data_IF_537648969706
#
_entry.id   IF_537648969706
#
_cell.length_a   1.000
_cell.length_b   1.000
_cell.length_c   1.000
_cell.angle_alpha   90.00
_cell.angle_beta   90.00
_cell.angle_gamma   90.00
#
_symmetry.space_group_name_H-M   'P 1'
#
loop_
_entity.id
_entity.type
_entity.pdbx_description
1 polymer ?
#
# COMPACT_ATOMS: atom_id res chain seq x y z
N UNK A 1 59.66 1.26 -47.64
CA UNK A 1 58.94 2.24 -46.72
C UNK A 1 58.11 1.28 -45.97
N UNK A 2 58.19 -0.06 -45.31
CA UNK A 2 58.09 -0.26 -44.16
C UNK A 2 58.27 1.12 -42.81
N UNK A 3 57.73 0.16 -41.58
CA UNK A 3 57.83 -0.96 -41.11
C UNK A 3 56.20 -1.28 -40.05
N UNK A 4 55.94 -1.78 -39.33
CA UNK A 4 55.66 -2.99 -39.35
C UNK A 4 56.34 -3.00 -37.82
N UNK A 5 54.98 -3.35 -36.67
CA UNK A 5 55.57 -4.43 -35.48
C UNK A 5 56.59 -4.87 -34.41
N UNK A 6 55.91 -4.51 -33.30
CA UNK A 6 56.62 -5.30 -32.40
C UNK A 6 55.65 -6.32 -31.31
N UNK A 7 55.11 -7.18 -31.54
CA UNK A 7 55.65 -8.44 -31.54
C UNK A 7 56.07 -8.16 -29.60
N UNK A 8 55.52 -9.42 -28.57
CA UNK A 8 55.97 -9.45 -27.63
C UNK A 8 55.04 -11.00 -26.99
N UNK A 9 54.88 -12.24 -27.60
CA UNK A 9 54.46 -13.51 -26.96
C UNK A 9 55.35 -13.83 -25.99
N UNK A 10 54.57 -14.42 -25.00
CA UNK A 10 55.34 -15.75 -24.49
C UNK A 10 54.45 -16.79 -23.51
N UNK A 11 53.73 -17.70 -23.94
CA UNK A 11 53.23 -18.84 -23.40
C UNK A 11 53.90 -19.50 -22.10
N UNK A 12 52.80 -20.48 -21.50
CA UNK A 12 52.65 -21.50 -20.95
C UNK A 12 53.55 -22.19 -19.94
N UNK A 13 52.50 -23.03 -18.95
CA UNK A 13 52.60 -23.59 -18.03
C UNK A 13 52.28 -23.13 -16.37
N UNK A 14 51.34 -23.85 -15.79
CA UNK A 14 51.09 -25.25 -15.74
C UNK A 14 50.98 -25.75 -13.95
N UNK A 15 50.07 -26.69 -13.76
CA UNK A 15 50.19 -27.18 -12.10
C UNK A 15 49.65 -26.82 -10.87
N UNK A 16 48.32 -27.06 -10.82
CA UNK A 16 47.65 -27.24 -9.46
C UNK A 16 48.69 -28.49 -8.19
N UNK A 17 48.58 -28.14 -6.94
CA UNK A 17 48.23 -28.81 -6.12
C UNK A 17 47.33 -27.92 -4.47
N UNK A 18 46.64 -28.41 -4.60
CA UNK A 18 46.34 -29.38 -3.94
C UNK A 18 46.77 -28.98 -2.10
N UNK A 19 45.23 -29.37 -1.80
CA UNK A 19 44.72 -29.51 -0.24
C UNK A 19 45.61 -30.22 0.63
N UNK A 20 46.37 -29.28 1.66
CA UNK A 20 46.83 -30.68 3.33
C UNK A 20 46.09 -29.45 4.26
N UNK A 21 45.35 -30.07 4.94
CA UNK A 21 44.96 -29.56 6.33
C UNK A 21 45.46 -30.90 6.99
N UNK A 22 45.98 -30.33 8.36
CA UNK A 22 46.37 -31.41 9.68
C UNK A 22 44.91 -32.13 10.12
N UNK A 23 45.27 -33.30 9.79
CA UNK A 23 44.20 -34.24 11.19
C UNK A 23 44.83 -33.93 12.64
N UNK A 24 43.85 -33.88 13.36
CA UNK A 24 44.14 -34.21 15.04
C UNK A 24 43.12 -35.15 14.90
N UNK A 25 43.48 -36.46 15.75
CA UNK A 25 42.39 -37.74 16.22
C UNK A 25 42.79 -37.72 17.73
N UNK A 26 41.94 -37.79 18.69
CA UNK A 26 41.50 -38.10 19.93
C UNK A 26 40.37 -38.27 19.99
N UNK A 27 39.67 -39.82 20.21
CA UNK A 27 39.67 -40.89 21.18
C UNK A 27 38.93 -40.39 22.17
N UNK A 28 37.90 -40.65 21.95
CA UNK A 28 36.88 -41.67 22.64
C UNK A 28 36.64 -42.59 23.76
N UNK A 29 35.20 -42.39 24.24
CA UNK A 29 34.85 -43.27 25.20
C UNK A 29 34.07 -42.56 26.29
N UNK A 30 32.08 -42.74 26.90
CA UNK A 30 31.91 -44.14 26.51
C UNK A 30 31.23 -44.05 27.92
N UNK A 31 30.13 -43.92 28.28
CA UNK A 31 29.16 -44.02 29.90
C UNK A 31 27.47 -43.82 29.78
N UNK A 32 27.36 -44.89 29.76
CA UNK A 32 25.51 -44.69 30.25
C UNK A 32 25.84 -45.03 31.96
N UNK A 33 24.83 -44.01 32.11
CA UNK A 33 24.18 -44.48 33.56
C UNK A 33 22.63 -43.89 33.68
N UNK A 34 22.04 -45.13 33.63
CA UNK A 34 20.18 -44.92 34.12
C UNK A 34 20.32 -44.65 35.41
N UNK A 35 19.78 -43.60 36.23
CA UNK A 35 18.75 -44.24 37.38
C UNK A 35 18.42 -43.51 38.25
N UNK A 36 16.71 -43.02 38.41
CA UNK A 36 16.15 -42.39 39.71
C UNK A 36 16.01 -41.21 39.14
N UNK A 37 14.32 -40.86 39.60
CA UNK A 37 13.00 -41.14 40.19
C UNK A 37 12.80 -40.56 41.08
N UNK A 38 11.73 -39.10 40.72
CA UNK A 38 11.57 -38.12 42.30
C UNK A 38 9.94 -38.25 41.21
N UNK A 39 8.84 -38.44 41.68
CA UNK A 39 7.58 -38.51 41.55
C UNK A 39 7.17 -36.79 42.11
N UNK A 40 6.74 -35.67 41.47
CA UNK A 40 5.75 -34.95 42.95
C UNK A 40 4.44 -34.67 42.12
N UNK A 41 3.58 -34.74 42.49
CA UNK A 41 2.10 -34.91 43.28
C UNK A 41 1.69 -33.66 43.01
N UNK A 42 0.20 -33.57 42.29
CA UNK A 42 -0.40 -32.04 42.38
C UNK A 42 -0.84 -32.09 43.42
N UNK A 43 -0.53 -30.41 44.57
CA UNK A 43 -1.26 -30.13 45.15
C UNK A 43 -2.59 -29.73 45.07
N UNK A 44 -3.49 -29.90 45.14
CA UNK A 44 -5.27 -29.23 45.54
C UNK A 44 -4.89 -28.46 46.19
N UNK A 45 -6.16 -26.68 46.03
CA UNK A 45 -6.48 -26.01 46.90
C UNK A 45 -6.05 -25.24 46.81
N UNK A 46 -6.41 -23.43 47.34
CA UNK A 46 -7.94 -23.15 47.01
C UNK A 46 -8.25 -22.21 46.43
N UNK A 47 -9.57 -21.79 45.66
CA UNK A 47 -10.04 -20.82 45.26
C UNK A 47 -9.83 -19.56 46.69
N UNK A 48 -10.23 -18.87 45.58
CA UNK A 48 -10.39 -17.34 46.23
C UNK A 48 -11.15 -16.33 45.25
N UNK A 49 -12.34 -16.11 45.42
CA UNK A 49 -13.54 -15.15 45.10
C UNK A 49 -13.00 -14.10 43.95
N UNK A 50 -13.88 -14.48 42.71
CA UNK A 50 -14.01 -13.31 41.87
C UNK A 50 -14.44 -12.16 42.30
N UNK A 51 -14.14 -11.06 41.84
CA UNK A 51 -14.84 -9.71 42.56
C UNK A 51 -15.66 -9.55 40.88
N UNK A 52 -17.08 -9.29 40.69
CA UNK A 52 -17.67 -8.42 39.81
C UNK A 52 -17.17 -6.84 39.86
N UNK A 53 -17.50 -6.39 38.73
CA UNK A 53 -17.10 -4.87 38.34
C UNK A 53 -15.89 -4.43 38.08
N UNK A 54 -15.51 -4.99 36.73
CA UNK A 54 -15.30 -3.75 35.92
C UNK A 54 -15.57 -3.92 34.34
N UNK A 55 -16.49 -3.15 34.17
CA UNK A 55 -17.21 -3.09 32.83
C UNK A 55 -16.43 -2.77 31.78
N UNK A 56 -15.92 -2.88 30.88
CA UNK A 56 -15.28 -2.89 29.64
C UNK A 56 -15.87 -1.65 29.15
N UNK A 57 -15.26 -0.04 29.18
CA UNK A 57 -15.74 0.64 28.61
C UNK A 57 -16.30 0.04 26.80
N UNK A 58 -17.62 0.40 26.83
CA UNK A 58 -17.45 0.42 25.35
C UNK A 58 -17.04 0.79 24.06
N UNK A 59 -16.67 0.68 23.34
CA UNK A 59 -16.35 2.01 21.98
C UNK A 59 -17.58 2.36 21.57
N UNK A 60 -17.21 3.99 22.00
CA UNK A 60 -18.49 4.83 21.28
C UNK A 60 -18.77 4.86 19.81
N UNK A 61 -19.28 4.66 18.58
CA UNK A 61 -19.27 5.00 17.09
C UNK A 61 -18.87 6.33 17.54
N UNK A 62 -18.45 6.92 16.39
CA UNK A 62 -18.24 8.36 15.90
C UNK A 62 -19.44 8.75 15.33
N UNK A 63 -20.23 9.96 16.34
CA UNK A 63 -21.20 10.40 16.09
C UNK A 63 -20.61 12.05 15.69
N UNK A 64 -20.34 12.21 14.40
CA UNK A 64 -20.96 13.55 13.43
C UNK A 64 -19.71 13.42 11.84
N UNK A 65 -20.84 13.72 10.89
CA UNK A 65 -19.92 13.82 9.97
C UNK A 65 -19.23 15.36 10.28
N UNK A 66 -17.91 15.95 10.02
CA UNK A 66 -17.15 17.00 10.28
C UNK A 66 -18.38 17.40 9.30
N UNK A 67 -18.85 18.84 9.65
CA UNK A 67 -20.04 20.12 9.48
C UNK A 67 -19.24 20.76 8.21
N UNK A 68 -19.61 20.73 6.61
CA UNK A 68 -18.90 21.86 6.12
C UNK A 68 -18.92 23.45 6.69
N UNK A 69 -17.75 24.37 6.37
CA UNK A 69 -17.77 25.64 7.05
C UNK A 69 -18.19 26.42 5.86
N UNK A 70 -19.50 27.24 6.60
CA UNK A 70 -20.66 27.90 5.95
C UNK A 70 -20.01 28.91 5.15
N UNK A 71 -18.88 29.44 4.45
CA UNK A 71 -18.18 30.45 4.10
C UNK A 71 -17.39 29.92 2.50
N UNK A 72 -17.84 29.97 1.61
CA UNK A 72 -16.96 29.72 -0.16
C UNK A 72 -17.41 29.79 -0.19
N UNK A 73 -17.63 30.82 -1.57
CA UNK A 73 -18.36 30.87 -2.69
C UNK A 73 -18.72 30.01 -4.38
N UNK A 74 -19.71 29.13 -4.19
CA UNK A 74 -20.00 28.27 -5.51
C UNK A 74 -21.22 28.53 -6.22
N UNK A 75 -21.30 29.10 -7.41
CA UNK A 75 -22.46 29.09 -8.27
C UNK A 75 -22.49 30.68 -8.34
N UNK A 76 -22.19 31.08 -9.87
CA UNK A 76 -22.92 32.16 -10.67
C UNK A 76 -23.81 31.11 -11.46
N UNK A 77 -25.11 31.09 -11.77
CA UNK A 77 -26.27 30.73 -12.47
C UNK A 77 -25.64 31.12 -14.22
N UNK A 78 -26.02 29.75 -15.30
CA UNK A 78 -25.98 30.63 -16.60
C UNK A 78 -26.87 29.52 -17.37
N UNK A 79 -28.02 30.65 -17.33
CA UNK A 79 -29.30 29.60 -18.03
C UNK A 79 -29.15 29.42 -19.66
N UNK A 80 -29.71 28.52 -20.48
CA UNK A 80 -29.85 28.09 -21.62
C UNK A 80 -29.17 27.08 -22.32
N UNK A 81 -30.24 26.19 -22.68
CA UNK A 81 -31.99 26.43 -23.58
C UNK A 81 -31.93 25.02 -24.36
N UNK A 82 -33.39 24.66 -24.69
CA UNK A 82 -33.75 23.56 -24.65
C UNK A 82 -33.56 23.00 -26.28
N UNK A 83 -33.50 21.83 -26.54
CA UNK A 83 -34.19 21.43 -27.57
C UNK A 83 -34.54 19.82 -27.26
N UNK A 84 -35.68 19.20 -27.69
CA UNK A 84 -36.27 18.10 -27.20
C UNK A 84 -36.68 17.43 -29.39
N UNK A 85 -35.86 16.19 -29.44
CA UNK A 85 -36.42 15.14 -30.73
C UNK A 85 -36.62 14.45 -30.27
N UNK A 86 -37.68 13.72 -30.76
CA UNK A 86 -37.87 12.23 -30.41
C UNK A 86 -37.93 11.36 -31.95
N UNK A 87 -37.40 10.45 -31.46
CA UNK A 87 -37.45 9.45 -32.69
C UNK A 87 -37.57 7.78 -32.56
N UNK A 88 -39.02 7.27 -32.36
CA UNK A 88 -38.89 5.86 -32.45
C UNK A 88 -38.15 5.19 -33.85
N UNK A 89 -37.86 4.22 -34.13
CA UNK A 89 -38.26 2.56 -33.67
C UNK A 89 -37.04 1.77 -34.44
N UNK A 90 -36.94 0.45 -33.84
CA UNK A 90 -36.41 -0.75 -34.17
C UNK A 90 -35.66 -1.58 -34.76
N UNK A 91 -34.82 -2.22 -34.33
CA UNK A 91 -34.00 -3.19 -34.95
C UNK A 91 -33.43 -4.66 -34.02
N UNK A 92 -33.68 -5.42 -34.36
CA UNK A 92 -33.62 -7.00 -33.97
C UNK A 92 -32.21 -7.25 -33.97
N UNK A 93 -31.62 -8.07 -32.45
CA UNK A 93 -30.03 -8.45 -33.21
C UNK A 93 -29.92 -9.37 -31.64
N UNK A 94 -29.64 -10.43 -31.75
CA UNK A 94 -29.21 -11.42 -31.20
C UNK A 94 -29.13 -11.45 -29.35
N UNK A 95 -29.79 -12.24 -28.77
CA UNK A 95 -29.81 -12.66 -27.37
C UNK A 95 -28.45 -13.06 -27.19
N UNK A 96 -27.27 -12.85 -27.13
CA UNK A 96 -26.00 -13.71 -26.48
C UNK A 96 -26.24 -13.76 -25.01
N UNK A 97 -26.67 -14.30 -24.38
CA UNK A 97 -26.62 -15.33 -23.57
C UNK A 97 -25.49 -13.82 -22.18
N UNK A 98 -26.09 -13.12 -21.27
CA UNK A 98 -25.37 -12.50 -20.73
C UNK A 98 -24.63 -12.67 -19.75
N UNK A 99 -22.82 -12.99 -20.27
CA UNK A 99 -22.49 -13.41 -18.70
C UNK A 99 -22.41 -11.91 -18.53
N UNK A 100 -22.92 -11.46 -17.15
CA UNK A 100 -22.87 -10.05 -16.30
C UNK A 100 -22.10 -9.01 -16.88
N UNK A 101 -21.75 -7.98 -17.16
CA UNK A 101 -20.84 -7.43 -17.68
C UNK A 101 -19.89 -6.61 -16.69
N UNK A 102 -19.41 -7.66 -15.96
CA UNK A 102 -18.62 -7.15 -14.68
C UNK A 102 -17.74 -5.77 -15.05
N UNK A 103 -18.24 -4.82 -14.16
CA UNK A 103 -17.50 -3.63 -14.25
C UNK A 103 -16.32 -3.83 -13.70
N UNK A 104 -15.28 -3.92 -14.44
CA UNK A 104 -13.72 -3.70 -13.86
C UNK A 104 -13.62 -2.41 -13.27
N UNK A 105 -12.88 -2.67 -12.06
CA UNK A 105 -11.98 -1.69 -11.39
C UNK A 105 -10.51 -2.03 -11.29
N UNK A 106 -9.43 -1.15 -12.35
CA UNK A 106 -8.25 -1.35 -11.73
C UNK A 106 -7.64 -0.67 -10.34
N UNK A 107 -7.48 -1.56 -9.42
CA UNK A 107 -6.72 -1.01 -8.05
C UNK A 107 -5.04 -0.69 -8.25
N UNK A 108 -4.38 0.29 -8.12
CA UNK A 108 -3.34 0.93 -8.16
C UNK A 108 -2.43 0.71 -6.74
N UNK A 109 -1.40 0.19 -6.64
CA UNK A 109 -0.90 0.28 -5.05
C UNK A 109 0.64 0.72 -5.17
N UNK A 110 1.33 1.60 -4.65
CA UNK A 110 2.88 1.82 -4.56
C UNK A 110 4.15 0.95 -4.62
N UNK A 111 3.71 -0.57 -3.52
CA UNK A 111 4.87 -0.90 -2.99
C UNK A 111 4.29 -2.84 -3.27
N UNK A 112 4.55 -3.35 -3.83
CA UNK A 112 4.61 -5.02 -3.62
C UNK A 112 3.82 -5.56 -2.52
N UNK A 113 4.56 -5.57 -1.28
CA UNK A 113 4.26 -5.80 -0.28
C UNK A 113 2.73 -5.44 0.24
N UNK A 114 2.28 -4.11 -0.20
CA UNK A 114 0.37 -3.41 -0.01
C UNK A 114 0.43 -4.14 -0.77
N UNK A 115 0.30 -4.28 -2.20
CA UNK A 115 -0.43 -5.54 -3.46
C UNK A 115 -0.79 -6.78 -3.27
N UNK A 116 0.44 -7.68 -2.38
CA UNK A 116 0.37 -8.52 -1.74
C UNK A 116 -0.79 -8.70 -0.14
N UNK A 117 -0.80 -7.82 0.54
CA UNK A 117 -1.07 -7.62 1.62
C UNK A 117 -2.59 -7.42 1.44
N UNK A 118 -3.22 -6.66 0.38
CA UNK A 118 -4.13 -6.43 -0.08
C UNK A 118 -4.92 -7.57 -0.72
N UNK A 119 -4.51 -7.94 -1.71
CA UNK A 119 -4.81 -9.56 -2.73
C UNK A 119 -4.99 -10.15 -1.06
N UNK A 120 -4.16 -10.81 -0.34
CA UNK A 120 -4.54 -11.77 0.54
C UNK A 120 -5.92 -11.49 1.34
N UNK A 121 -5.46 -10.03 1.95
CA UNK A 121 -7.29 -9.66 2.86
C UNK A 121 -8.11 -9.99 1.96
N UNK A 122 -8.22 -9.33 0.23
CA UNK A 122 -9.49 -9.74 -0.54
C UNK A 122 -9.65 -11.06 -1.26
N UNK A 123 -8.91 -11.93 -1.21
CA UNK A 123 -8.72 -13.41 -1.16
C UNK A 123 -8.47 -13.43 -2.72
N UNK A 124 -8.04 -12.33 -3.57
CA UNK A 124 -7.55 -12.10 -4.87
C UNK A 124 -6.12 -13.66 -4.87
N UNK A 125 -6.21 -13.78 -6.34
CA UNK A 125 -5.83 -14.90 -6.73
C UNK A 125 -4.63 -14.56 -7.68
N UNK A 126 -3.25 -14.36 -7.61
CA UNK A 126 -2.06 -14.36 -8.63
C UNK A 126 -3.09 -14.53 -9.98
N UNK A 127 -2.52 -13.22 -10.70
CA UNK A 127 -2.60 -13.47 -12.38
C UNK A 127 -1.42 -14.16 -12.80
N UNK A 128 -0.90 -14.83 -13.32
CA UNK A 128 0.08 -15.65 -13.81
C UNK A 128 0.44 -14.63 -15.23
N UNK A 129 1.91 -14.74 -15.03
CA UNK A 129 2.44 -14.51 -16.44
C UNK A 129 3.33 -13.06 -15.94
N UNK A 130 3.48 -12.10 -15.07
CA UNK A 130 3.84 -11.40 -14.86
C UNK A 130 4.69 -11.61 -13.26
N UNK A 131 5.84 -10.44 -13.73
CA UNK A 131 7.11 -10.63 -12.76
C UNK A 131 6.86 -9.47 -11.44
N UNK A 132 6.22 -9.10 -11.49
CA UNK A 132 5.12 -8.30 -10.90
C UNK A 132 4.09 -8.30 -10.04
N UNK A 133 4.14 -8.02 -8.52
CA UNK A 133 2.36 -8.54 -8.26
C UNK A 133 1.06 -7.99 -9.08
N UNK A 134 0.64 -8.84 -9.60
CA UNK A 134 -1.15 -8.55 -10.40
C UNK A 134 -1.58 -9.55 -9.79
N UNK A 135 -2.94 -9.37 -9.07
CA UNK A 135 -3.80 -10.18 -8.38
C UNK A 135 -5.62 -10.05 -9.63
N UNK A 136 -6.46 -10.60 -9.23
CA UNK A 136 -7.47 -10.37 -9.63
C UNK A 136 -8.78 -11.64 -9.51
N UNK A 137 -9.92 -10.76 -9.38
CA UNK A 137 -11.24 -11.85 -9.23
C UNK A 137 -12.52 -10.71 -9.31
N UNK A 138 -13.57 -11.70 -9.88
CA UNK A 138 -14.62 -10.81 -10.09
C UNK A 138 -14.15 -9.10 -11.11
N UNK A 139 -14.71 -8.51 -10.11
CA UNK A 139 -14.58 -6.73 -10.32
C UNK A 139 -13.34 -5.96 -10.28
N UNK A 140 -12.43 -6.84 -9.40
CA UNK A 140 -11.21 -5.88 -9.18
C UNK A 140 -9.87 -6.88 -9.66
N UNK A 141 -9.00 -5.54 -10.41
CA UNK A 141 -7.72 -6.36 -10.68
C UNK A 141 -6.72 -5.28 -10.03
N UNK A 142 -5.99 -6.27 -9.19
CA UNK A 142 -4.77 -5.07 -8.50
C UNK A 142 -3.83 -5.44 -9.17
N UNK A 143 -2.79 -4.07 -9.12
CA UNK A 143 -1.70 -4.28 -9.82
C UNK A 143 -0.76 -2.96 -9.06
N UNK A 144 0.37 -4.14 -8.77
CA UNK A 144 2.03 -3.30 -8.41
C UNK A 144 2.14 -1.78 -8.93
N UNK A 145 2.20 -0.50 -8.91
CA UNK A 145 2.88 0.00 -9.84
C UNK A 145 4.44 0.87 -9.63
N UNK A 146 5.14 0.73 -8.40
CA UNK A 146 6.32 0.89 -8.07
C UNK A 146 5.54 2.60 -7.06
N UNK A 147 7.13 3.04 -6.45
CA UNK A 147 6.66 3.93 -5.98
C UNK A 147 6.80 4.61 -6.77
N UNK A 148 5.89 5.88 -6.48
CA UNK A 148 6.04 7.29 -7.13
C UNK A 148 5.15 7.02 -8.46
N UNK A 149 4.59 5.68 -8.72
CA UNK A 149 3.78 5.78 -9.45
C UNK A 149 4.55 4.91 -10.93
N UNK A 150 6.31 5.05 -10.82
CA UNK A 150 6.77 5.32 -11.56
C UNK A 150 6.63 3.72 -12.67
N UNK A 151 5.99 3.26 -12.59
CA UNK A 151 5.98 1.64 -13.17
C UNK A 151 4.39 1.83 -13.99
N UNK A 152 3.73 2.73 -13.85
CA UNK A 152 2.43 2.82 -14.08
C UNK A 152 2.21 2.31 -15.64
N UNK A 153 2.39 3.59 -16.83
CA UNK A 153 2.24 3.30 -17.43
C UNK A 153 2.76 1.97 -18.28
N UNK A 154 3.68 1.31 -18.31
CA UNK A 154 4.46 0.01 -18.01
C UNK A 154 3.28 -1.12 -18.17
N UNK A 155 3.32 -1.14 -16.76
CA UNK A 155 2.01 -2.15 -16.37
C UNK A 155 0.61 -2.01 -16.14
N UNK A 156 0.14 -0.66 -16.26
CA UNK A 156 -1.17 -0.83 -16.57
C UNK A 156 -1.41 -0.75 -18.15
N UNK A 157 -0.64 -0.85 -19.67
CA UNK A 157 -1.13 -1.40 -21.17
C UNK A 157 -1.20 -2.72 -20.54
N UNK A 158 -1.07 -3.42 -19.74
CA UNK A 158 -2.00 -5.15 -19.98
C UNK A 158 -3.06 -5.07 -19.11
N UNK A 159 -3.71 -4.03 -18.70
CA UNK A 159 -5.33 -3.79 -18.43
C UNK A 159 -6.26 -4.04 -19.67
N UNK A 160 -7.02 -4.83 -19.54
CA UNK A 160 -8.47 -4.21 -20.19
C UNK A 160 -9.05 -3.14 -19.77
N UNK A 161 -9.20 -1.64 -20.39
CA UNK A 161 -9.64 -0.79 -20.24
C UNK A 161 -10.70 -0.70 -19.12
N UNK A 162 -10.39 -0.46 -17.51
CA UNK A 162 -11.17 -0.36 -16.53
C UNK A 162 -12.46 0.42 -16.70
N UNK A 163 -13.42 0.46 -15.99
CA UNK A 163 -14.88 1.64 -15.93
C UNK A 163 -14.25 2.22 -14.66
N UNK A 164 -13.44 2.28 -13.75
CA UNK A 164 -13.38 2.76 -12.58
C UNK A 164 -11.31 2.44 -12.25
N UNK A 165 -10.72 3.85 -12.38
CA UNK A 165 -9.44 3.82 -11.83
C UNK A 165 -9.26 3.85 -10.11
N UNK A 166 -8.75 3.30 -9.04
CA UNK A 166 -8.78 3.46 -7.33
C UNK A 166 -6.85 2.81 -7.31
N UNK A 167 -6.89 4.27 -6.94
CA UNK A 167 -5.41 3.95 -6.62
C UNK A 167 -5.52 4.47 -5.10
N UNK A 168 -5.52 3.06 -4.51
CA UNK A 168 -5.22 2.18 -3.14
C UNK A 168 -3.52 2.32 -2.29
N UNK A 169 -3.67 2.14 -1.18
CA UNK A 169 -2.61 2.40 -0.80
C UNK A 169 -2.36 2.61 0.76
N UNK A 170 -1.04 3.25 1.76
CA UNK A 170 -1.38 3.77 2.82
C UNK A 170 -0.77 5.47 2.27
N UNK A 171 -1.26 6.06 3.62
CA UNK A 171 -0.88 7.47 3.75
C UNK A 171 -0.01 7.72 4.90
N UNK A 172 0.64 9.01 4.88
CA UNK A 172 0.94 9.84 6.28
C UNK A 172 -0.18 10.82 6.82
N UNK A 173 -0.92 10.89 8.26
CA UNK A 173 -1.84 12.15 8.09
C UNK A 173 -1.00 13.16 7.98
N UNK A 174 -1.30 14.23 8.12
CA UNK A 174 -1.58 15.67 8.24
C UNK A 174 -2.40 16.29 9.28
N UNK A 175 -3.68 16.25 9.54
CA UNK A 175 -4.64 16.33 10.13
C UNK A 175 -4.28 15.68 11.56
N UNK A 176 -4.60 16.14 12.65
CA UNK A 176 -3.67 15.91 14.06
C UNK A 176 -5.43 15.18 14.43
N UNK A 177 -6.29 15.25 14.08
CA UNK A 177 -7.32 13.98 14.28
C UNK A 177 -7.27 12.55 13.21
N UNK A 178 -6.46 12.44 12.73
CA UNK A 178 -6.24 11.43 11.70
C UNK A 178 -5.49 10.20 13.05
N UNK A 179 -5.79 9.06 12.76
CA UNK A 179 -5.10 7.95 13.63
C UNK A 179 -4.83 6.89 12.70
N UNK A 180 -3.52 6.17 12.83
CA UNK A 180 -3.40 5.12 12.23
C UNK A 180 -4.21 4.13 12.03
N UNK A 181 -4.42 3.01 10.77
CA UNK A 181 -5.77 2.53 10.47
C UNK A 181 -7.23 3.22 10.56
N UNK A 182 -7.24 4.60 10.24
CA UNK A 182 -8.44 5.38 9.72
C UNK A 182 -8.21 5.38 8.14
N UNK A 183 -9.19 5.67 8.04
CA UNK A 183 -9.66 5.80 6.06
C UNK A 183 -9.88 7.24 5.68
N UNK A 184 -9.07 7.31 4.44
CA UNK A 184 -9.05 8.83 4.05
C UNK A 184 -9.12 8.20 2.90
N UNK A 185 -10.62 8.89 1.96
CA UNK A 185 -11.58 8.41 1.37
C UNK A 185 -11.58 10.84 0.47
N UNK A 186 -10.23 11.36 -0.06
CA UNK A 186 -10.48 12.23 -0.65
C UNK A 186 -11.01 12.81 -1.74
N UNK A 187 -11.93 13.95 -1.14
CA UNK A 187 -12.73 14.17 -2.74
C UNK A 187 -12.00 15.86 -3.66
N UNK A 188 -10.47 15.54 -3.29
CA UNK A 188 -9.77 16.38 -4.40
C UNK A 188 -8.39 15.52 -3.88
N UNK A 189 -7.44 15.24 -4.79
CA UNK A 189 -6.02 15.01 -4.46
C UNK A 189 -5.38 16.68 -5.37
N UNK A 190 -4.23 17.18 -4.52
CA UNK A 190 -3.52 18.63 -4.72
C UNK A 190 -1.91 18.11 -5.42
N UNK A 191 -1.76 18.12 -6.41
CA UNK A 191 -0.56 18.22 -7.24
C UNK A 191 0.59 18.80 -6.50
N UNK A 192 1.77 18.80 -6.65
CA UNK A 192 2.94 19.01 -5.99
C UNK A 192 3.02 20.81 -6.95
N UNK A 193 2.67 20.80 -8.10
CA UNK A 193 2.55 21.64 -9.14
C UNK A 193 1.36 22.54 -9.10
N UNK A 194 0.59 22.62 -7.61
CA UNK A 194 -0.62 23.47 -7.53
C UNK A 194 -2.00 22.68 -8.40
N UNK A 195 -1.69 20.85 -9.27
CA UNK A 195 -3.09 20.41 -9.90
C UNK A 195 -4.07 20.34 -8.89
N UNK A 196 -5.26 20.18 -9.20
CA UNK A 196 -6.28 19.48 -8.43
C UNK A 196 -7.05 18.56 -9.56
N UNK A 197 -6.88 17.05 -8.66
CA UNK A 197 -7.61 16.18 -9.18
C UNK A 197 -8.91 15.75 -8.38
N UNK A 198 -10.01 15.89 -9.16
CA UNK A 198 -11.24 15.62 -8.56
C UNK A 198 -11.62 14.31 -8.30
N UNK A 199 -11.80 13.67 -7.28
CA UNK A 199 -12.06 11.86 -7.16
C UNK A 199 -13.71 11.37 -7.47
N UNK A 200 -14.10 11.06 -7.92
CA UNK A 200 -15.36 10.06 -7.98
C UNK A 200 -15.92 9.54 -6.50
N UNK A 201 -17.25 9.89 -6.70
CA UNK A 201 -17.83 9.10 -5.23
C UNK A 201 -17.75 8.00 -5.33
N UNK A 202 -17.83 6.73 -4.24
CA UNK A 202 -17.77 5.38 -4.11
C UNK A 202 -18.96 4.92 -3.21
N UNK A 203 -20.31 4.08 -3.58
CA UNK A 203 -21.05 4.08 -2.89
C UNK A 203 -20.57 3.72 -1.60
N UNK A 204 -21.15 3.96 -0.72
CA UNK A 204 -20.68 3.22 0.69
C UNK A 204 -19.76 3.78 1.15
N UNK A 205 -18.77 4.71 0.44
CA UNK A 205 -17.86 5.23 1.55
C UNK A 205 -17.53 6.35 1.22
N UNK A 206 -17.82 7.36 2.56
CA UNK A 206 -17.94 8.32 2.90
C UNK A 206 -16.45 8.98 2.25
N UNK A 207 -16.89 10.27 1.51
CA UNK A 207 -15.59 11.18 0.50
C UNK A 207 -15.90 13.01 1.85
N UNK A 208 -14.40 13.14 1.93
CA UNK A 208 -14.21 14.03 3.08
C UNK A 208 -12.40 14.53 2.37
N UNK A 209 -12.44 15.95 2.12
CA UNK A 209 -11.00 16.54 2.47
C UNK A 209 -10.20 16.88 0.91
N UNK A 210 -8.70 17.34 1.10
CA UNK A 210 -8.10 17.15 0.31
C UNK A 210 -6.86 15.91 0.54
N UNK A 211 -6.38 15.35 -0.21
CA UNK A 211 -5.23 14.64 0.07
C UNK A 211 -3.86 15.90 -0.17
N UNK A 212 -2.89 15.45 0.00
CA UNK A 212 -1.48 16.30 -0.72
C UNK A 212 -0.55 14.68 -1.50
N UNK A 213 -0.44 15.34 -2.16
CA UNK A 213 0.16 14.98 -3.26
C UNK A 213 1.98 14.97 -3.13
N UNK A 214 2.54 14.69 -2.67
CA UNK A 214 4.23 14.86 -2.32
C UNK A 214 5.19 13.81 -3.23
N UNK A 215 6.18 15.07 -3.43
CA UNK A 215 7.27 14.34 -4.45
C UNK A 215 8.45 13.61 -3.39
N UNK A 216 8.21 13.63 -2.37
CA UNK A 216 9.04 12.73 -1.51
C UNK A 216 8.72 12.76 0.05
N UNK A 217 9.24 12.00 0.90
CA UNK A 217 8.76 11.31 2.09
C UNK A 217 8.12 12.76 2.93
N UNK A 218 7.91 13.12 3.79
CA UNK A 218 7.44 13.96 5.01
C UNK A 218 7.78 13.30 6.16
N UNK A 219 9.44 13.52 6.56
CA UNK A 219 10.37 13.01 7.56
C UNK A 219 9.90 13.50 8.70
N UNK A 220 9.64 14.81 9.32
CA UNK A 220 9.27 15.54 10.76
C UNK A 220 7.45 15.88 10.65
N UNK A 221 7.02 15.79 11.81
CA UNK A 221 5.99 16.09 12.29
C UNK A 221 5.72 17.54 12.09
N UNK A 222 6.64 18.82 12.02
CA UNK A 222 6.87 20.10 11.70
C UNK A 222 6.52 20.14 10.06
N UNK A 223 7.42 19.28 9.41
CA UNK A 223 7.04 19.77 8.01
C UNK A 223 5.40 19.14 7.56
N UNK A 224 5.16 18.42 8.42
CA UNK A 224 3.86 17.47 7.91
C UNK A 224 2.55 18.69 8.44
N UNK A 225 2.99 19.39 9.84
CA UNK A 225 2.18 20.72 10.33
C UNK A 225 2.36 21.77 9.30
N UNK A 226 3.33 22.34 8.66
CA UNK A 226 3.47 23.02 7.61
C UNK A 226 2.43 22.36 6.55
N UNK A 227 2.89 21.56 5.93
CA UNK A 227 1.81 21.13 4.92
C UNK A 227 0.56 21.05 5.05
N UNK A 228 0.02 20.74 6.66
CA UNK A 228 -1.17 20.68 6.76
C UNK A 228 -1.52 22.30 7.04
N UNK A 229 -0.99 23.33 7.11
CA UNK A 229 -1.58 24.38 7.51
C UNK A 229 -1.75 24.89 6.01
N UNK A 230 -0.21 24.61 4.87
CA UNK A 230 -0.87 25.26 4.00
C UNK A 230 -1.43 24.88 2.92
N UNK A 231 -1.84 23.75 2.79
CA UNK A 231 -2.76 22.75 2.14
C UNK A 231 -4.23 22.58 2.77
N UNK A 232 -4.39 22.96 4.22
CA UNK A 232 -5.32 21.88 5.03
C UNK A 232 -5.81 20.32 4.07
N UNK A 233 -5.16 19.55 3.58
CA UNK A 233 -4.97 18.18 3.36
C UNK A 233 -5.18 17.52 4.50
N UNK A 234 -5.97 16.43 4.51
CA UNK A 234 -6.30 15.43 6.02
C UNK A 234 -4.82 14.46 5.72
N UNK A 235 -4.16 14.55 4.92
CA UNK A 235 -3.65 13.51 4.53
C UNK A 235 -2.36 13.84 3.30
N UNK A 236 -1.44 12.85 3.27
CA UNK A 236 -0.49 12.94 2.15
C UNK A 236 0.48 11.75 1.53
N UNK A 237 0.54 11.55 0.16
CA UNK A 237 0.90 10.62 -0.26
C UNK A 237 1.73 10.70 -1.25
N UNK A 238 2.45 9.94 -2.32
CA UNK A 238 3.13 9.91 -3.41
C UNK A 238 2.86 9.19 -4.74
N UNK A 239 1.57 8.74 -4.46
CA UNK A 239 1.16 8.03 -6.05
C UNK A 239 -0.11 8.39 -6.66
N UNK A 240 -0.75 9.51 -5.67
CA UNK A 240 -2.27 9.36 -5.80
C UNK A 240 -2.53 10.57 -6.85
N UNK A 241 -1.75 11.68 -7.21
CA UNK A 241 -1.86 12.79 -7.97
C UNK A 241 -1.27 11.82 -9.19
N UNK A 242 -0.21 10.84 -10.19
CA UNK A 242 0.20 10.69 -10.77
C UNK A 242 -0.63 9.84 -11.70
N UNK A 243 -1.26 9.20 -10.56
CA UNK A 243 -2.73 7.85 -10.84
C UNK A 243 -3.61 8.19 -11.43
N UNK A 244 -4.32 9.90 -10.72
CA UNK A 244 -5.19 10.25 -10.98
C UNK A 244 -5.12 11.32 -12.17
N UNK A 245 -3.33 12.28 -12.50
CA UNK A 245 -3.53 12.25 -13.96
C UNK A 245 -3.77 11.02 -15.58
N UNK A 246 -3.03 10.58 -14.93
CA UNK A 246 -2.99 9.04 -16.17
C UNK A 246 -4.25 8.49 -16.22
N UNK A 247 -5.29 8.45 -15.34
CA UNK A 247 -6.68 8.14 -15.71
C UNK A 247 -7.46 9.29 -16.48
N UNK A 248 -7.23 10.64 -15.63
CA UNK A 248 -7.93 11.93 -16.15
C UNK A 248 -7.39 11.76 -18.09
N UNK A 249 -6.25 11.47 -18.34
CA UNK A 249 -5.84 11.44 -19.65
C UNK A 249 -6.67 10.76 -20.81
N UNK A 250 -7.15 9.60 -20.15
CA UNK A 250 -7.68 8.28 -20.82
C UNK A 250 -9.01 8.64 -20.70
N UNK A 251 -9.44 9.81 -20.06
CA UNK A 251 -11.26 9.81 -19.59
C UNK A 251 -11.86 8.57 -18.46
N UNK A 252 -10.97 7.75 -17.73
CA UNK A 252 -11.36 6.96 -16.68
C UNK A 252 -11.92 8.11 -15.81
N UNK A 253 -12.78 7.27 -14.93
CA UNK A 253 -13.17 7.83 -13.51
C UNK A 253 -12.49 7.16 -12.51
N UNK A 254 -11.46 8.05 -11.64
CA UNK A 254 -10.63 7.80 -10.38
C UNK A 254 -10.97 8.08 -9.59
N UNK A 255 -10.67 7.50 -8.47
CA UNK A 255 -10.94 7.63 -6.99
C UNK A 255 -9.73 7.20 -6.27
N UNK A 256 -9.82 7.83 -5.14
CA UNK A 256 -8.29 7.69 -3.68
C UNK A 256 -8.81 6.93 -2.81
N UNK A 257 -8.26 5.66 -2.14
CA UNK A 257 -8.68 5.16 -0.92
C UNK A 257 -7.29 4.82 -0.43
N UNK A 258 -6.68 5.50 0.79
CA UNK A 258 -5.85 5.67 1.39
C UNK A 258 -6.13 5.23 2.80
N UNK A 259 -5.48 4.10 3.62
CA UNK A 259 -5.59 3.87 5.02
C UNK A 259 -4.40 4.37 6.12
N UNK A 260 -4.43 5.34 6.81
CA UNK A 260 -3.28 6.08 7.41
C UNK A 260 -2.51 5.34 8.24
N UNK A 261 -0.59 5.16 7.91
CA UNK A 261 -0.39 4.39 8.52
C UNK A 261 0.69 5.11 9.79
N UNK A 262 0.88 6.28 9.54
CA UNK A 262 1.88 7.14 10.60
C UNK A 262 0.74 8.52 10.87
N UNK A 263 0.75 8.98 12.12
CA UNK A 263 0.38 9.99 12.71
C UNK A 263 0.66 11.12 12.48
N UNK A 264 0.09 12.60 12.32
CA UNK A 264 0.44 13.78 12.02
C UNK A 264 1.49 14.67 13.12
N UNK A 265 1.59 13.27 14.23
CA UNK A 265 2.94 14.01 15.55
C UNK A 265 3.69 13.57 15.19
N UNK A 266 4.20 12.34 14.60
CA UNK A 266 5.51 11.62 13.96
C UNK A 266 6.49 11.69 12.92
N UNK A 267 7.20 11.67 12.50
CA UNK A 267 8.23 11.13 11.81
C UNK A 267 7.62 9.74 11.23
N UNK A 268 8.31 9.87 9.77
CA UNK A 268 9.43 8.67 9.30
C UNK A 268 10.26 8.50 8.86
N UNK A 269 11.48 7.73 9.84
CA UNK A 269 12.64 7.68 9.98
C UNK A 269 13.16 7.78 8.63
N UNK A 270 14.40 8.69 8.41
CA UNK A 270 15.22 8.33 6.76
C UNK A 270 15.43 7.03 6.31
N UNK A 271 15.84 6.38 7.32
CA UNK A 271 16.36 5.03 6.95
C UNK A 271 15.21 4.09 6.64
N UNK A 272 14.22 4.16 6.94
CA UNK A 272 12.99 3.14 6.34
C UNK A 272 13.02 3.82 5.26
N UNK A 273 12.86 5.23 4.57
CA UNK A 273 12.31 5.45 3.26
C UNK A 273 12.97 5.22 2.31
N UNK A 274 14.54 4.75 2.91
CA UNK A 274 15.63 4.21 2.04
C UNK A 274 15.57 2.62 1.56
N UNK A 275 13.84 2.18 2.00
CA UNK A 275 14.62 1.00 1.77
C UNK A 275 13.57 0.03 1.12
N UNK A 276 12.80 0.46 -0.10
CA UNK A 276 12.09 0.43 -0.65
C UNK A 276 13.02 0.58 -2.21
N UNK A 277 13.33 -0.29 -3.04
CA UNK A 277 13.79 -0.41 -4.30
C UNK A 277 12.75 0.43 -5.30
N UNK A 278 13.26 0.83 -6.10
CA UNK A 278 12.67 1.66 -7.02
C UNK A 278 11.70 0.64 -7.92
N UNK A 279 11.57 -0.88 -7.86
CA UNK A 279 10.58 -1.97 -8.90
C UNK A 279 9.66 -2.31 -7.34
N UNK A 280 9.85 -1.23 -6.24
CA UNK A 280 9.02 -1.89 -5.03
C UNK A 280 9.19 -3.06 -4.43
N UNK A 281 10.16 -3.43 -4.41
CA UNK A 281 10.44 -4.66 -3.86
C UNK A 281 11.28 -4.23 -2.36
N UNK A 282 11.22 -4.23 -1.39
CA UNK A 282 11.78 -3.89 -0.17
C UNK A 282 12.83 -5.36 0.16
N UNK A 283 14.35 -4.04 0.40
CA UNK A 283 15.38 -4.88 0.64
C UNK A 283 15.46 -5.72 1.97
N UNK A 284 15.31 -6.67 2.70
CA UNK A 284 15.46 -7.13 3.32
C UNK A 284 16.66 -7.39 4.28
N UNK A 285 18.08 -7.32 3.65
CA UNK A 285 19.17 -7.38 4.26
C UNK A 285 19.53 -5.92 5.07
N UNK A 286 19.36 -5.24 4.17
CA UNK A 286 19.90 -3.89 4.07
C UNK A 286 18.78 -2.79 4.65
N UNK A 287 17.60 -3.00 4.95
CA UNK A 287 17.01 -2.78 6.15
C UNK A 287 16.89 -3.12 6.92
N UNK A 288 17.22 -4.86 7.41
CA UNK A 288 17.24 -4.95 8.89
C UNK A 288 19.01 -4.75 9.54
N UNK A 289 19.65 -4.48 9.02
CA UNK A 289 21.20 -3.95 9.00
C UNK A 289 20.89 -2.72 9.55
N UNK A 290 20.52 -1.54 8.84
CA UNK A 290 20.12 -0.45 9.35
C UNK A 290 19.20 -0.31 11.04
N UNK A 291 18.31 -1.27 10.42
CA UNK A 291 17.04 -1.01 11.84
C UNK A 291 17.78 -1.68 12.94
N UNK A 292 18.47 -2.69 12.82
CA UNK A 292 19.10 -3.07 14.02
C UNK A 292 20.58 -2.90 14.83
N UNK A 293 20.87 -1.23 13.96
CA UNK A 293 22.18 -0.86 14.16
C UNK A 293 21.05 0.55 15.34
N UNK A 294 20.14 0.31 15.22
CA UNK A 294 19.99 1.64 16.67
C UNK A 294 18.27 1.05 16.71
N UNK A 295 18.20 1.25 18.19
CA UNK A 295 17.13 0.39 19.02
C UNK A 295 15.86 1.18 18.72
N UNK A 296 16.24 2.68 19.07
CA UNK A 296 14.90 3.46 18.55
C UNK A 296 14.44 3.16 17.00
N UNK A 297 15.11 2.87 15.73
CA UNK A 297 14.76 2.67 14.43
C UNK A 297 13.98 1.57 14.62
N UNK A 298 14.16 0.38 15.28
CA UNK A 298 13.13 -0.75 15.70
C UNK A 298 12.20 -0.46 16.11
N UNK A 299 11.52 0.25 17.18
CA UNK A 299 10.44 0.40 17.53
C UNK A 299 10.14 1.82 16.32
N UNK A 300 10.16 2.76 16.27
CA UNK A 300 9.89 3.33 14.94
C UNK A 300 9.28 2.31 14.09
N UNK A 301 9.93 1.37 13.14
CA UNK A 301 9.70 0.65 12.53
C UNK A 301 8.48 -0.31 12.65
N UNK A 302 8.26 -0.92 13.86
CA UNK A 302 7.24 -1.68 14.53
C UNK A 302 6.52 -0.64 14.38
N UNK A 303 6.33 0.37 14.92
CA UNK A 303 5.25 1.41 15.30
C UNK A 303 4.31 1.59 13.48
N UNK A 304 5.22 1.83 12.64
CA UNK A 304 5.44 1.86 11.29
C UNK A 304 4.51 1.03 10.86
N UNK A 305 5.29 -0.44 10.92
CA UNK A 305 3.98 -1.79 10.43
C UNK A 305 3.24 -1.95 11.12
N UNK A 306 2.94 -1.51 11.97
CA UNK A 306 1.35 -1.60 12.87
C UNK A 306 0.72 -1.22 12.13
N UNK A 307 1.21 0.45 12.06
CA UNK A 307 0.01 1.16 11.26
C UNK A 307 -0.17 0.94 9.85
N UNK A 308 0.71 1.00 9.31
CA UNK A 308 0.62 0.15 7.86
C UNK A 308 0.02 -0.86 7.88
N UNK A 309 -0.11 -1.89 8.36
CA UNK A 309 -1.32 -3.22 8.68
C UNK A 309 -2.69 -2.63 8.77
N UNK A 310 -2.48 -1.81 10.31
CA UNK A 310 -3.70 -1.37 10.15
C UNK A 310 -4.57 -0.78 9.08
N UNK A 311 -3.95 0.22 8.62
CA UNK A 311 -4.78 1.00 7.01
C UNK A 311 -4.58 0.16 5.88
N UNK A 312 -3.81 -0.98 5.74
CA UNK A 312 -4.31 -2.18 4.86
C UNK A 312 -5.19 -2.69 4.89
N UNK A 313 -5.96 -2.58 5.89
CA UNK A 313 -7.06 -3.47 6.77
C UNK A 313 -7.97 -2.08 6.40
N UNK A 314 -8.21 -1.43 6.59
CA UNK A 314 -9.37 -0.51 6.13
C UNK A 314 -9.36 -0.31 4.73
N UNK A 315 -8.47 -0.17 4.07
CA UNK A 315 -8.27 -0.14 2.39
C UNK A 315 -9.41 -1.32 2.17
N UNK A 316 -8.51 -2.56 2.52
CA UNK A 316 -9.03 -3.87 2.38
C UNK A 316 -10.81 -3.84 2.08
N UNK A 317 -10.94 -3.63 3.46
CA UNK A 317 -12.39 -3.32 3.97
C UNK A 317 -13.53 -2.45 2.89
N UNK A 318 -12.39 -1.45 2.49
CA UNK A 318 -12.61 -0.09 1.70
C UNK A 318 -13.24 -0.80 -0.39
N UNK A 319 -12.05 -1.54 -0.52
CA UNK A 319 -12.12 -2.11 -1.56
C UNK A 319 -12.96 -3.41 -1.57
N UNK A 320 -13.33 -4.22 -0.73
CA UNK A 320 -14.59 -4.99 -0.64
C UNK A 320 -15.85 -4.60 -0.69
N UNK A 321 -16.07 -3.45 0.05
CA UNK A 321 -17.43 -2.24 -0.95
C UNK A 321 -17.42 -1.88 -1.97
N UNK A 322 -16.15 -1.70 -2.57
CA UNK A 322 -16.09 -1.48 -4.46
C UNK A 322 -16.56 -2.60 -5.30
N UNK A 323 -16.03 -3.70 -5.03
CA UNK A 323 -15.89 -5.18 -5.70
C UNK A 323 -17.92 -5.51 -5.17
N UNK A 324 -18.34 -5.40 -4.52
CA UNK A 324 -19.57 -5.64 -4.21
C UNK A 324 -21.05 -4.73 -5.12
N UNK A 325 -20.54 -3.70 -4.97
CA UNK A 325 -21.13 -2.50 -5.95
C UNK A 325 -20.77 -2.59 -7.22
N UNK A 326 -20.31 -3.27 -7.35
CA UNK A 326 -19.69 -3.71 -9.25
C UNK A 326 -19.59 -4.94 -9.58
N UNK A 327 -19.87 -6.46 -8.62
CA UNK A 327 -20.67 -7.62 -9.09
C UNK A 327 -21.75 -7.73 -9.51
#
# INVERSE_FOLDING_TARGET
MGARDRAGDHARGGHRPGLRLPREHHGREGRRHRARGLSVQPRARRGRALRPDVRPRGRRPLRRPLRRHPQHPLHGEGHGGRHLVRGLAPRQGVQEAGVGRVTRVAVFTAVDLEARTLARLLGLPSLAGDAWPHFGAGALELISVGPRARLLEARAARLTPPALVVSAGVCGALSPELRPGDLVVPDVVLGPAGERFATVEIAGLPRAGALAGVTDVVETPAAKARLWVETRALACDMESAVILAWARARGIPAAVIRGVSDPADRGVPADLAAVVEPDGRVRTARAVRAVLARPRAIADAMTLRSGTGAGLKAVARALGLVARARA
#
